data_IF_748861591400
#
_entry.id   IF_748861591400
#
_cell.length_a   1.000
_cell.length_b   1.000
_cell.length_c   1.000
_cell.angle_alpha   90.00
_cell.angle_beta   90.00
_cell.angle_gamma   90.00
#
_symmetry.space_group_name_H-M   'P 1'
#
loop_
_entity.id
_entity.type
_entity.pdbx_description
1 polymer ?
#
# COMPACT_ATOMS: atom_id res chain seq x y z
N UNK A 1 21.70 29.23 21.07
CA UNK A 1 20.73 30.18 19.17
C UNK A 1 20.99 29.37 18.26
N UNK A 2 21.71 28.47 17.73
CA UNK A 2 21.65 28.18 16.55
C UNK A 2 19.90 27.02 16.07
N UNK A 3 19.81 26.43 17.60
CA UNK A 3 19.01 26.04 17.66
C UNK A 3 17.14 25.96 17.75
N UNK A 4 17.01 27.62 17.93
CA UNK A 4 16.34 28.59 17.72
C UNK A 4 15.50 29.32 16.95
N UNK A 5 17.15 29.24 16.05
CA UNK A 5 16.81 29.72 14.82
C UNK A 5 16.05 28.71 13.75
N UNK A 6 17.15 27.28 13.70
CA UNK A 6 16.63 26.05 13.10
C UNK A 6 14.95 26.19 13.11
N UNK A 7 14.26 25.70 14.47
CA UNK A 7 12.85 25.73 14.89
C UNK A 7 12.16 26.92 14.74
N UNK A 8 12.49 28.25 14.22
CA UNK A 8 11.82 29.58 13.44
C UNK A 8 11.50 29.03 12.12
N UNK A 9 12.72 28.38 11.35
CA UNK A 9 12.46 28.31 9.99
C UNK A 9 11.78 26.92 9.80
N UNK A 10 11.83 25.64 10.74
CA UNK A 10 10.87 24.73 10.58
C UNK A 10 9.02 25.25 10.49
N UNK A 11 9.07 25.81 11.92
CA UNK A 11 7.80 26.76 11.71
C UNK A 11 7.19 27.67 10.85
N UNK A 12 8.27 28.34 10.22
CA UNK A 12 7.86 29.29 9.30
C UNK A 12 7.36 28.38 7.87
N UNK A 13 8.57 27.52 7.53
CA UNK A 13 7.82 26.74 6.57
C UNK A 13 6.59 25.86 6.83
N UNK A 14 6.42 25.33 7.99
CA UNK A 14 5.00 24.82 8.37
C UNK A 14 4.25 25.55 8.16
N UNK A 15 4.07 26.94 8.34
CA UNK A 15 2.76 28.00 8.22
C UNK A 15 2.53 28.23 6.11
N UNK A 16 3.71 27.90 6.17
CA UNK A 16 2.95 28.32 4.27
C UNK A 16 2.72 26.88 3.49
N UNK A 17 2.20 25.92 3.90
CA UNK A 17 1.96 24.82 3.88
C UNK A 17 0.62 24.43 4.69
N UNK A 18 -0.19 25.33 5.12
CA UNK A 18 -1.59 25.34 5.43
C UNK A 18 -2.02 26.58 5.29
N UNK A 19 -1.68 27.41 3.78
CA UNK A 19 -2.90 27.94 3.13
C UNK A 19 -3.32 27.17 2.24
N UNK A 20 -4.97 26.99 2.96
CA UNK A 20 -6.05 26.31 2.62
C UNK A 20 -6.19 27.02 1.57
N UNK A 21 -5.85 26.77 0.66
CA UNK A 21 -6.58 27.40 -0.84
C UNK A 21 -7.81 27.16 -1.28
N UNK A 22 -8.69 28.05 -1.69
CA UNK A 22 -10.07 28.16 -1.87
C UNK A 22 -10.35 26.73 -2.64
N UNK A 23 -10.72 25.81 -2.26
CA UNK A 23 -11.49 24.82 -2.97
C UNK A 23 -12.26 24.96 -3.78
N UNK A 24 -11.86 25.67 -5.04
CA UNK A 24 -12.43 26.16 -6.28
C UNK A 24 -12.84 25.20 -7.39
N UNK A 25 -11.69 24.09 -7.65
CA UNK A 25 -11.81 23.03 -8.44
C UNK A 25 -11.99 21.51 -8.00
N UNK A 26 -12.71 20.71 -8.06
CA UNK A 26 -12.53 19.24 -8.01
C UNK A 26 -11.51 18.42 -8.28
N UNK A 27 -10.27 18.88 -6.69
CA UNK A 27 -9.22 17.78 -7.49
C UNK A 27 -9.87 16.70 -7.71
N UNK A 28 -9.27 15.64 -8.52
CA UNK A 28 -9.27 14.16 -8.68
C UNK A 28 -8.90 13.26 -7.69
N UNK A 29 -10.33 12.66 -6.84
CA UNK A 29 -9.92 12.38 -5.88
C UNK A 29 -9.85 10.66 -6.30
N UNK A 30 -9.82 10.39 -7.37
CA UNK A 30 -9.45 9.45 -7.78
C UNK A 30 -9.01 9.06 -8.92
N UNK A 31 -7.79 9.13 -9.49
CA UNK A 31 -6.64 8.66 -10.49
C UNK A 31 -6.67 7.52 -10.89
N UNK A 32 -7.31 6.90 -12.07
CA UNK A 32 -6.73 5.71 -12.88
C UNK A 32 -5.53 5.56 -12.87
N UNK A 33 -4.64 6.64 -12.77
CA UNK A 33 -3.19 6.53 -13.23
C UNK A 33 -2.52 6.07 -11.73
N UNK A 34 -3.00 6.66 -10.51
CA UNK A 34 -2.79 6.53 -9.39
C UNK A 34 -3.09 5.03 -8.89
N UNK A 35 -4.10 4.41 -8.96
CA UNK A 35 -4.57 2.98 -9.06
C UNK A 35 -3.89 1.98 -9.89
N UNK A 36 -3.25 2.62 -11.33
CA UNK A 36 -2.14 1.08 -12.23
C UNK A 36 -1.13 1.20 -11.45
N UNK A 37 -0.48 2.43 -11.17
CA UNK A 37 0.72 2.45 -10.40
C UNK A 37 0.83 1.85 -9.50
N UNK A 38 -0.43 2.10 -8.46
CA UNK A 38 -0.14 1.64 -7.14
C UNK A 38 -0.41 0.26 -7.16
N UNK A 39 -0.92 -0.52 -7.68
CA UNK A 39 -1.39 -1.81 -8.62
C UNK A 39 -0.25 -2.78 -8.81
N UNK A 40 0.69 -2.07 -9.86
CA UNK A 40 1.63 -2.41 -10.36
C UNK A 40 2.93 -2.76 -9.37
N UNK A 41 3.40 -1.58 -8.93
CA UNK A 41 4.11 -1.53 -7.73
C UNK A 41 3.74 -2.10 -6.62
N UNK A 42 2.48 -2.42 -6.29
CA UNK A 42 2.39 -3.29 -4.85
C UNK A 42 2.39 -4.69 -5.63
N UNK A 43 1.81 -5.02 -6.31
CA UNK A 43 2.37 -6.48 -7.28
C UNK A 43 4.03 -6.78 -7.23
N UNK A 44 4.49 -6.21 -7.22
CA UNK A 44 6.26 -6.04 -7.43
C UNK A 44 7.01 -6.49 -6.21
N UNK A 45 5.97 -5.38 -5.58
CA UNK A 45 6.78 -5.18 -3.68
C UNK A 45 6.02 -6.58 -2.86
N UNK A 46 5.29 -7.03 -3.07
CA UNK A 46 4.59 -8.49 -2.35
C UNK A 46 5.35 -9.61 -3.28
N UNK A 47 5.47 -9.42 -4.03
CA UNK A 47 6.40 -10.80 -4.87
C UNK A 47 7.37 -10.84 -4.31
N UNK A 48 8.03 -9.40 -4.03
CA UNK A 48 9.58 -9.50 -3.23
C UNK A 48 9.40 -9.63 -1.72
N UNK A 49 8.54 -9.13 -1.32
CA UNK A 49 8.53 -8.92 0.32
C UNK A 49 7.76 -10.95 0.68
N UNK A 50 7.10 -11.35 -0.39
CA UNK A 50 6.55 -12.95 -0.61
C UNK A 50 7.59 -14.10 -0.33
N UNK A 51 8.53 -13.76 -1.32
CA UNK A 51 9.46 -14.55 -1.35
C UNK A 51 10.84 -14.35 -0.23
N UNK A 52 11.04 -13.12 -0.26
CA UNK A 52 11.79 -12.50 1.09
C UNK A 52 11.26 -13.72 2.79
N UNK A 53 10.10 -13.10 3.10
CA UNK A 53 9.42 -13.65 4.06
C UNK A 53 9.04 -15.18 4.19
N UNK A 54 8.96 -15.87 2.92
CA UNK A 54 9.48 -17.48 2.68
C UNK A 54 10.61 -17.82 3.11
N UNK A 55 11.10 -17.38 2.65
CA UNK A 55 13.18 -17.71 3.01
C UNK A 55 13.57 -17.29 4.78
N UNK A 56 13.11 -16.21 4.95
CA UNK A 56 12.98 -15.41 6.45
C UNK A 56 12.45 -15.76 7.29
N UNK A 57 10.99 -16.34 7.35
CA UNK A 57 10.24 -16.53 8.43
C UNK A 57 9.44 -15.45 9.07
N UNK A 58 9.79 -14.19 8.71
CA UNK A 58 9.08 -13.10 8.77
C UNK A 58 8.43 -11.69 7.96
N UNK A 59 7.78 -11.36 8.03
CA UNK A 59 7.38 -10.34 7.15
C UNK A 59 8.11 -8.66 7.19
N UNK A 60 8.14 -8.36 6.12
CA UNK A 60 8.64 -6.58 6.07
C UNK A 60 7.96 -6.03 5.35
N UNK A 61 7.46 -4.54 6.21
CA UNK A 61 6.75 -3.43 5.59
C UNK A 61 7.28 -3.04 4.28
N UNK A 62 6.15 -3.15 3.28
CA UNK A 62 6.27 -2.91 2.02
C UNK A 62 5.37 -1.42 1.81
N UNK A 63 5.09 -0.77 2.46
CA UNK A 63 4.30 0.31 2.04
C UNK A 63 4.70 1.71 2.26
N UNK A 64 5.80 1.81 2.64
CA UNK A 64 6.85 2.86 2.64
C UNK A 64 7.58 2.86 0.83
N UNK A 65 8.22 1.23 0.60
CA UNK A 65 9.02 1.51 -0.52
C UNK A 65 7.77 1.75 -1.75
N UNK A 66 6.74 1.16 -1.81
CA UNK A 66 4.92 1.75 -2.61
C UNK A 66 4.89 2.98 -2.52
N UNK A 67 5.13 3.82 -1.29
CA UNK A 67 5.22 5.58 -1.61
C UNK A 67 6.22 5.81 -2.42
N UNK A 68 7.26 5.49 -2.17
CA UNK A 68 8.38 5.90 -2.53
C UNK A 68 8.71 5.83 -4.21
N UNK A 69 8.84 4.62 -4.39
CA UNK A 69 8.90 4.18 -5.75
C UNK A 69 7.01 5.09 -6.31
N UNK A 70 6.27 5.07 -6.27
CA UNK A 70 5.16 5.53 -6.78
C UNK A 70 5.10 6.96 -6.56
N UNK A 71 5.59 7.96 -5.62
CA UNK A 71 5.93 9.35 -5.89
C UNK A 71 6.91 9.37 -6.92
N UNK A 72 8.23 8.68 -7.02
CA UNK A 72 8.92 8.57 -8.38
C UNK A 72 9.01 8.39 -9.61
N UNK A 73 7.58 7.56 -9.72
CA UNK A 73 6.92 7.36 -11.05
C UNK A 73 5.87 8.66 -10.98
N UNK A 74 5.19 8.70 -10.28
CA UNK A 74 4.15 9.89 -10.66
C UNK A 74 4.73 11.10 -11.14
N UNK A 75 5.62 11.59 -9.77
CA UNK A 75 6.23 12.60 -10.18
C UNK A 75 7.41 12.84 -11.36
N UNK A 76 8.16 12.22 -11.41
CA UNK A 76 9.29 11.29 -12.54
C UNK A 76 8.88 11.28 -14.31
N UNK A 77 8.22 10.47 -14.31
CA UNK A 77 7.60 9.39 -15.54
C UNK A 77 6.38 10.80 -16.03
N UNK A 78 5.35 11.02 -15.18
CA UNK A 78 4.21 11.37 -15.60
C UNK A 78 4.09 12.76 -15.31
N UNK A 79 5.17 13.42 -14.76
CA UNK A 79 5.16 14.98 -13.95
C UNK A 79 3.76 15.29 -13.52
N UNK A 80 3.53 14.28 -12.39
CA UNK A 80 1.89 14.54 -11.64
C UNK A 80 2.79 15.20 -10.39
N UNK A 81 2.13 16.07 -9.96
CA UNK A 81 2.57 16.73 -8.83
C UNK A 81 1.57 16.52 -7.50
N UNK A 82 0.40 15.60 -7.79
CA UNK A 82 -0.71 15.94 -6.68
C UNK A 82 -0.53 14.77 -5.43
N UNK A 83 -0.12 15.24 -4.37
CA UNK A 83 -0.08 14.31 -3.42
C UNK A 83 -1.31 13.58 -2.75
N UNK A 84 -2.66 13.59 -3.38
CA UNK A 84 -3.49 12.85 -3.23
C UNK A 84 -3.84 11.59 -4.37
N UNK A 85 -3.06 11.93 -5.51
CA UNK A 85 -2.33 10.53 -6.10
C UNK A 85 -1.72 10.15 -5.30
N UNK A 86 -0.43 10.12 -5.17
CA UNK A 86 0.34 9.68 -4.41
C UNK A 86 -0.04 8.59 -3.39
N UNK A 87 -0.91 9.20 -2.10
CA UNK A 87 -1.44 8.75 -1.76
C UNK A 87 -2.82 7.63 -1.78
N UNK A 88 -3.63 7.67 -2.92
CA UNK A 88 -4.35 6.78 -3.87
C UNK A 88 -3.37 5.61 -4.06
N UNK A 89 -2.34 5.84 -4.68
CA UNK A 89 -1.06 5.08 -4.94
C UNK A 89 -1.00 4.39 -3.63
N UNK A 90 -0.20 4.71 -2.80
CA UNK A 90 0.22 4.06 -1.72
C UNK A 90 -1.20 3.22 -0.83
N UNK A 91 -2.24 3.69 -0.59
CA UNK A 91 -3.37 3.06 -0.38
C UNK A 91 -3.51 1.53 -0.83
N UNK A 92 -3.75 1.56 -2.65
CA UNK A 92 -4.23 0.83 -3.41
C UNK A 92 -2.63 -0.27 -3.03
N UNK A 93 -1.23 -0.10 -3.29
CA UNK A 93 -0.72 -0.48 -2.88
C UNK A 93 -0.02 -1.39 -1.29
N UNK A 94 -0.39 -1.13 -0.24
CA UNK A 94 -0.86 -1.18 0.88
C UNK A 94 -2.22 -2.48 0.88
N UNK A 95 -2.88 -2.28 0.32
CA UNK A 95 -3.77 -3.07 0.33
C UNK A 95 -3.58 -4.04 -0.43
N UNK A 96 -2.97 -4.34 -1.29
CA UNK A 96 -1.68 -6.06 -2.27
C UNK A 96 -1.22 -6.43 -1.42
N UNK A 97 -0.59 -5.24 -0.84
CA UNK A 97 0.92 -6.13 0.84
C UNK A 97 -0.22 -6.76 1.17
N UNK A 98 -1.36 -5.90 2.27
CA UNK A 98 -1.94 -6.46 3.45
C UNK A 98 -3.06 -8.05 3.34
N UNK A 99 -3.38 -7.64 1.51
CA UNK A 99 -4.10 -9.24 1.48
C UNK A 99 -3.07 -9.91 1.09
N UNK A 100 -2.05 -9.87 0.34
CA UNK A 100 -0.42 -11.05 0.36
C UNK A 100 -0.12 -11.56 1.52
N UNK A 101 -0.23 -11.33 2.50
CA UNK A 101 0.59 -11.28 3.94
C UNK A 101 0.04 -12.52 4.37
N UNK A 102 -1.05 -12.61 4.37
CA UNK A 102 -2.02 -13.75 4.88
C UNK A 102 -1.47 -15.19 3.83
N UNK A 103 -1.31 -15.09 3.06
CA UNK A 103 -0.94 -16.33 1.89
C UNK A 103 0.47 -16.32 2.40
N UNK A 104 1.27 -15.14 2.61
CA UNK A 104 2.94 -15.62 3.34
C UNK A 104 3.52 -16.57 4.59
N UNK A 105 1.87 -16.41 5.47
CA UNK A 105 2.13 -17.14 6.79
C UNK A 105 1.49 -18.26 6.30
N UNK A 106 0.04 -18.56 5.61
CA UNK A 106 -0.68 -19.67 5.32
C UNK A 106 0.30 -20.89 4.71
N UNK A 107 1.12 -20.37 3.61
CA UNK A 107 1.82 -21.33 2.96
C UNK A 107 2.82 -22.22 3.59
N UNK A 108 3.40 -21.41 4.38
CA UNK A 108 4.92 -22.03 5.09
C UNK A 108 4.23 -22.86 6.09
N UNK A 109 3.17 -22.34 7.23
CA UNK A 109 2.19 -23.63 8.06
C UNK A 109 1.57 -25.04 7.31
N UNK A 110 0.80 -24.44 6.40
CA UNK A 110 0.62 -26.19 5.25
C UNK A 110 1.98 -26.82 5.18
N UNK A 111 3.00 -26.32 5.20
CA UNK A 111 4.35 -27.55 4.64
C UNK A 111 4.77 -27.96 5.63
N UNK A 112 4.71 -26.99 6.91
CA UNK A 112 4.72 -27.37 8.42
C UNK A 112 4.38 -28.52 8.51
N UNK A 113 2.67 -28.39 8.72
CA UNK A 113 2.05 -29.46 9.24
C UNK A 113 1.80 -30.88 8.51
N UNK A 114 2.83 -30.74 7.68
CA UNK A 114 3.18 -32.30 6.55
C UNK A 114 2.29 -32.51 5.72
N UNK A 115 1.33 -31.12 5.25
CA UNK A 115 0.02 -31.18 4.39
C UNK A 115 0.34 -30.76 3.16
N UNK A 116 1.69 -30.50 2.46
CA UNK A 116 2.47 -30.15 1.57
C UNK A 116 1.56 -31.03 0.50
N UNK A 117 1.55 -31.97 0.27
CA UNK A 117 1.34 -32.96 -1.14
C UNK A 117 0.06 -32.74 -1.28
N UNK A 118 -0.63 -32.21 -0.65
CA UNK A 118 -2.07 -31.71 -0.96
C UNK A 118 -2.82 -30.03 -1.13
N UNK A 119 -1.13 -29.24 -1.40
CA UNK A 119 -0.98 -28.30 -1.93
C UNK A 119 -1.66 -28.06 -3.07
N UNK A 120 -2.73 -27.48 -3.29
CA UNK A 120 -3.43 -26.76 -5.02
C UNK A 120 -3.73 -25.38 -4.58
N UNK A 121 -2.54 -25.45 -6.01
CA UNK A 121 -1.93 -23.11 -5.55
C UNK A 121 -3.33 -22.88 -6.02
N UNK A 122 -4.59 -23.57 -7.07
CA UNK A 122 -5.72 -23.39 -7.49
C UNK A 122 -6.65 -22.78 -6.52
N UNK A 123 -6.36 -24.24 -5.65
CA UNK A 123 -7.69 -23.84 -4.53
C UNK A 123 -7.21 -22.81 -2.89
N UNK A 124 -5.76 -22.13 -3.18
CA UNK A 124 -5.65 -21.25 -2.45
C UNK A 124 -5.75 -19.86 -3.26
N UNK A 125 -5.85 -19.79 -4.34
CA UNK A 125 -5.78 -18.73 -4.99
C UNK A 125 -7.51 -18.74 -5.09
N UNK A 126 -8.67 -19.09 -5.24
CA UNK A 126 -9.41 -19.01 -5.07
C UNK A 126 -10.22 -18.71 -3.67
N UNK A 127 -9.49 -19.36 -2.50
CA UNK A 127 -9.60 -19.18 -0.74
C UNK A 127 -8.64 -17.33 -0.84
N UNK A 128 -8.40 -17.00 -1.53
CA UNK A 128 -7.44 -15.71 -1.46
C UNK A 128 -8.68 -14.48 -2.13
N UNK A 129 -8.75 -15.34 -3.38
CA UNK A 129 -10.38 -14.26 -3.61
C UNK A 129 -10.86 -14.30 -2.86
N UNK A 130 -11.32 -15.00 -2.00
CA UNK A 130 -12.91 -15.61 -1.19
C UNK A 130 -12.53 -14.68 -0.08
N UNK A 131 -11.35 -14.53 0.44
CA UNK A 131 -11.10 -13.81 1.46
C UNK A 131 -11.01 -12.19 1.23
N UNK A 132 -10.80 -11.83 -0.03
CA UNK A 132 -10.60 -10.44 -0.70
C UNK A 132 -11.76 -9.94 -0.29
N UNK A 133 -12.88 -10.50 -0.97
CA UNK A 133 -14.37 -10.27 -0.74
C UNK A 133 -14.66 -10.41 0.60
N UNK A 134 -14.75 -11.16 0.96
CA UNK A 134 -15.04 -11.30 2.78
C UNK A 134 -14.32 -10.07 2.89
N UNK A 135 -13.09 -9.52 3.43
CA UNK A 135 -12.88 -8.16 4.18
C UNK A 135 -13.82 -7.07 3.28
N UNK A 136 -13.58 -7.09 2.26
CA UNK A 136 -14.78 -6.04 1.65
C UNK A 136 -15.86 -6.33 1.97
N UNK A 137 -16.76 -7.13 2.04
CA UNK A 137 -17.89 -6.98 2.67
C UNK A 137 -18.23 -6.75 4.15
N UNK A 138 -16.84 -7.17 5.01
CA UNK A 138 -16.63 -6.96 6.16
C UNK A 138 -17.03 -5.69 6.74
N UNK A 139 -16.02 -4.93 5.79
CA UNK A 139 -16.07 -3.41 5.96
C UNK A 139 -17.31 -2.40 5.90
N UNK A 140 -17.63 -3.04 4.85
CA UNK A 140 -19.41 -2.44 4.84
C UNK A 140 -20.27 -2.59 5.91
N UNK A 141 -20.06 -3.78 6.87
CA UNK A 141 -20.50 -3.92 7.81
C UNK A 141 -20.01 -3.02 9.26
N UNK A 142 -19.17 -2.83 9.24
CA UNK A 142 -18.44 -1.80 10.28
C UNK A 142 -19.13 -0.27 10.12
N UNK A 143 -19.01 0.02 8.80
CA UNK A 143 -19.48 1.33 8.77
C UNK A 143 -21.17 1.80 9.28
N UNK A 144 -21.91 0.81 8.85
CA UNK A 144 -23.61 0.40 9.16
C UNK A 144 -23.93 0.72 10.68
N UNK A 145 -22.86 0.46 11.51
CA UNK A 145 -23.21 0.97 13.10
C UNK A 145 -22.49 2.31 13.55
#
# INVERSE_FOLDING_TARGET
MQIAKALGKIAVASSHQVEARPVGRAYPELSWHAVIVGWFLGVIIAASIGYASLKLGFSIEGSELAAILGFGILRGLLGRRSIVENNVTQTVASAVNGASSGMMFSVPAIFILGQGSEFDPVLLTFGCIAGAFLGIASSFRSESR
#
